data_IF_507658992222
#
_entry.id   IF_507658992222
#
_cell.length_a   1.000
_cell.length_b   1.000
_cell.length_c   1.000
_cell.angle_alpha   90.00
_cell.angle_beta   90.00
_cell.angle_gamma   90.00
#
_symmetry.space_group_name_H-M   'P 1'
#
loop_
_entity.id
_entity.type
_entity.pdbx_description
1 polymer ?
#
# COMPACT_ATOMS: atom_id res chain seq x y z
N UNK A 1 -11.68 0.99 -25.04
CA UNK A 1 -11.02 0.16 -23.60
C UNK A 1 -11.32 1.74 -23.06
N UNK A 2 -11.58 1.11 -21.60
CA UNK A 2 -11.42 2.33 -20.70
C UNK A 2 -10.89 2.07 -19.78
N UNK A 3 -9.96 3.20 -19.33
CA UNK A 3 -8.32 3.14 -18.72
C UNK A 3 -8.74 3.99 -17.31
N UNK A 4 -8.38 3.33 -16.73
CA UNK A 4 -8.34 4.40 -14.87
C UNK A 4 -7.23 4.82 -14.58
N UNK A 5 -6.81 5.59 -13.89
CA UNK A 5 -5.53 5.96 -12.96
C UNK A 5 -5.87 5.66 -12.02
N UNK A 6 -4.86 5.94 -11.02
CA UNK A 6 -5.15 5.80 -9.36
C UNK A 6 -4.28 5.64 -8.69
N UNK A 7 -3.84 6.10 -7.52
CA UNK A 7 -3.05 5.79 -6.18
C UNK A 7 -3.54 4.69 -5.44
N UNK A 8 -3.54 3.70 -4.88
CA UNK A 8 -3.80 2.38 -4.42
C UNK A 8 -3.52 2.43 -2.79
N UNK A 9 -2.43 2.60 -2.77
CA UNK A 9 -1.62 2.63 -1.27
C UNK A 9 -1.06 4.16 -1.04
N UNK A 10 -2.22 5.17 0.02
CA UNK A 10 -1.89 6.62 0.38
C UNK A 10 -2.66 6.75 2.02
N UNK A 11 -1.22 7.31 2.81
CA UNK A 11 -1.60 7.62 3.96
C UNK A 11 -1.97 8.73 3.92
N UNK A 12 -2.81 8.55 5.02
CA UNK A 12 -3.27 10.69 5.80
C UNK A 12 -2.75 10.13 7.38
N UNK A 13 -3.23 11.91 7.64
CA UNK A 13 -2.93 12.20 9.40
C UNK A 13 -4.07 11.34 10.19
N UNK A 14 -4.40 10.06 9.41
CA UNK A 14 -5.40 9.44 10.23
C UNK A 14 -4.47 7.84 10.76
N UNK A 15 -3.46 7.83 10.32
CA UNK A 15 -2.20 6.56 10.51
C UNK A 15 -0.81 7.59 11.06
N UNK A 16 -0.19 7.99 9.51
CA UNK A 16 1.61 8.06 10.16
C UNK A 16 1.60 8.56 8.28
N UNK A 17 0.94 9.09 7.58
CA UNK A 17 0.65 10.24 6.78
C UNK A 17 0.42 11.74 7.20
N UNK A 18 1.11 12.58 6.49
CA UNK A 18 1.28 13.68 6.74
C UNK A 18 0.36 14.78 6.13
N UNK A 19 -0.37 14.34 5.12
CA UNK A 19 -1.53 15.01 4.22
C UNK A 19 -3.11 14.63 4.95
N UNK A 20 -3.51 15.82 4.71
CA UNK A 20 -4.68 16.36 4.90
C UNK A 20 -5.92 15.03 4.03
N UNK A 21 -7.29 14.31 4.31
CA UNK A 21 -7.89 13.88 3.21
C UNK A 21 -7.81 15.11 2.08
N UNK A 22 -8.18 16.25 2.41
CA UNK A 22 -8.35 17.47 1.46
C UNK A 22 -7.34 17.60 0.45
N UNK A 23 -6.42 17.12 1.04
CA UNK A 23 -4.90 18.06 0.47
C UNK A 23 -4.40 16.75 -0.10
N UNK A 24 -5.16 15.64 0.31
CA UNK A 24 -4.49 14.58 -0.60
C UNK A 24 -5.46 14.32 -1.56
N UNK A 25 -7.13 14.36 -1.48
CA UNK A 25 -7.66 14.74 -3.06
C UNK A 25 -7.36 15.96 -3.90
N UNK A 26 -6.78 16.93 -3.16
CA UNK A 26 -6.25 18.11 -4.39
C UNK A 26 -5.54 17.67 -4.80
N UNK A 27 -4.61 17.09 -4.59
CA UNK A 27 -3.50 16.62 -5.52
C UNK A 27 -3.51 15.60 -6.30
N UNK A 28 -4.65 14.48 -6.04
CA UNK A 28 -5.50 13.72 -7.17
C UNK A 28 -6.35 14.32 -8.29
N UNK A 29 -6.89 15.44 -7.82
CA UNK A 29 -7.89 16.56 -8.82
C UNK A 29 -6.12 16.99 -9.89
N UNK A 30 -5.42 17.75 -9.38
CA UNK A 30 -4.42 18.34 -10.15
C UNK A 30 -3.46 17.47 -10.70
N UNK A 31 -3.41 15.95 -10.67
CA UNK A 31 -2.97 15.15 -11.61
C UNK A 31 -3.88 14.32 -11.73
N UNK A 32 -5.47 14.87 -12.24
CA UNK A 32 -6.06 14.12 -12.87
C UNK A 32 -6.22 12.39 -13.05
N UNK A 33 -6.28 12.06 -11.61
CA UNK A 33 -6.28 10.53 -10.69
C UNK A 33 -7.98 10.50 -10.76
N UNK A 34 -8.31 9.09 -11.67
CA UNK A 34 -9.69 8.56 -11.62
C UNK A 34 -9.94 8.37 -10.27
N UNK A 35 -9.19 7.77 -9.55
CA UNK A 35 -9.43 7.24 -8.08
C UNK A 35 -8.02 7.31 -6.99
N UNK A 36 -8.57 7.41 -5.86
CA UNK A 36 -7.51 7.14 -4.77
C UNK A 36 -7.84 6.30 -3.65
N UNK A 37 -7.02 5.74 -3.21
CA UNK A 37 -7.34 4.64 -2.65
C UNK A 37 -7.00 4.82 -1.03
N UNK A 38 -7.55 5.61 0.29
CA UNK A 38 -6.77 5.43 1.43
C UNK A 38 -6.58 3.86 2.23
N UNK A 39 -5.27 3.72 2.87
CA UNK A 39 -5.36 2.51 3.29
C UNK A 39 -4.20 3.18 4.61
N UNK A 40 -4.71 3.99 5.33
CA UNK A 40 -4.44 4.75 6.50
C UNK A 40 -4.14 3.19 7.65
N UNK A 41 -3.01 2.99 8.38
CA UNK A 41 -3.12 1.53 9.40
C UNK A 41 -3.92 1.23 10.16
N UNK A 42 -4.66 0.16 9.92
CA UNK A 42 -5.39 -0.58 11.07
C UNK A 42 -6.38 0.20 11.29
N UNK A 43 -6.76 1.18 9.83
CA UNK A 43 -8.36 2.23 10.39
C UNK A 43 -9.03 2.17 9.05
N UNK A 44 -10.32 2.30 9.55
CA UNK A 44 -11.49 2.61 8.42
C UNK A 44 -12.22 4.00 8.61
N UNK A 45 -11.09 5.21 9.32
CA UNK A 45 -11.41 6.31 10.26
C UNK A 45 -12.18 6.93 9.04
N UNK A 46 -11.85 7.45 7.77
CA UNK A 46 -11.93 8.36 6.66
C UNK A 46 -13.17 7.58 5.75
N UNK A 47 -13.77 6.39 6.05
CA UNK A 47 -15.23 5.71 6.07
C UNK A 47 -15.90 6.01 7.01
N UNK A 48 -15.65 5.90 8.01
CA UNK A 48 -16.56 6.00 8.97
C UNK A 48 -17.14 7.80 9.34
N UNK A 49 -15.94 8.93 8.65
CA UNK A 49 -16.05 10.17 8.90
C UNK A 49 -16.93 10.84 7.69
N UNK A 50 -17.67 9.73 6.80
CA UNK A 50 -17.33 9.53 5.35
C UNK A 50 -16.92 10.52 3.81
N UNK A 51 -15.58 10.48 4.06
CA UNK A 51 -14.92 10.55 3.24
C UNK A 51 -15.03 9.66 1.76
N UNK A 52 -15.46 8.45 1.78
CA UNK A 52 -15.38 7.50 1.01
C UNK A 52 -16.60 8.01 -0.08
N UNK A 53 -16.43 8.50 -1.33
CA UNK A 53 -17.11 9.17 -2.42
C UNK A 53 -16.30 9.63 -3.51
N UNK A 54 -17.41 10.01 -4.40
CA UNK A 54 -16.81 11.10 -5.12
C UNK A 54 -16.58 12.78 -5.02
N UNK A 55 -15.22 13.03 -5.41
CA UNK A 55 -15.15 14.37 -5.38
C UNK A 55 -14.71 15.28 -6.60
N UNK A 56 -15.63 15.45 -7.42
CA UNK A 56 -16.22 15.81 -8.78
C UNK A 56 -15.47 14.58 -9.57
N UNK A 57 -14.72 14.36 -10.09
CA UNK A 57 -14.68 13.02 -11.00
C UNK A 57 -13.86 12.02 -10.42
N UNK A 58 -12.87 12.35 -9.26
CA UNK A 58 -12.14 11.53 -8.58
C UNK A 58 -12.51 10.90 -7.36
N UNK A 59 -12.49 9.83 -7.29
CA UNK A 59 -13.17 8.77 -6.35
C UNK A 59 -12.25 8.54 -5.23
N UNK A 60 -12.98 8.73 -4.12
CA UNK A 60 -12.02 8.46 -2.86
C UNK A 60 -12.56 7.16 -2.45
N UNK A 61 -11.97 5.71 -2.43
CA UNK A 61 -11.97 4.85 -1.81
C UNK A 61 -11.36 4.68 -0.64
N UNK A 62 -11.88 4.30 0.87
CA UNK A 62 -11.03 3.32 1.72
C UNK A 62 -11.33 2.23 2.08
N UNK A 63 -9.77 1.57 2.01
CA UNK A 63 -9.18 0.15 2.44
C UNK A 63 -8.36 0.47 4.39
N UNK A 64 -7.96 -0.22 4.33
CA UNK A 64 -6.80 -0.19 5.62
C UNK A 64 -5.05 -0.95 5.51
N UNK A 65 -4.37 -0.74 5.94
CA UNK A 65 -3.19 -1.43 5.71
C UNK A 65 -2.60 -1.74 7.25
N UNK A 66 -3.13 -3.50 6.90
CA UNK A 66 -3.16 -4.15 8.25
C UNK A 66 -1.84 -4.46 8.84
N UNK A 67 -1.17 -4.17 9.82
CA UNK A 67 0.15 -5.30 10.21
C UNK A 67 -0.14 -5.88 11.24
N UNK A 68 1.52 -6.60 11.57
CA UNK A 68 0.79 -7.42 13.19
C UNK A 68 1.11 -6.73 14.26
N UNK A 69 1.60 -7.14 15.21
CA UNK A 69 2.17 -6.06 16.42
C UNK A 69 3.83 -6.14 16.69
N UNK A 70 4.49 -7.34 15.44
CA UNK A 70 5.80 -6.95 15.28
C UNK A 70 6.23 -5.53 13.86
N UNK A 71 4.60 -4.91 13.62
CA UNK A 71 4.91 -4.45 12.67
C UNK A 71 5.47 -4.61 11.36
N UNK A 72 5.21 -5.91 11.05
CA UNK A 72 5.91 -7.02 9.94
C UNK A 72 4.36 -7.07 8.85
N UNK A 73 4.25 -7.94 7.54
CA UNK A 73 3.31 -8.28 7.19
C UNK A 73 2.48 -7.16 6.55
N UNK A 74 2.74 -6.53 6.27
CA UNK A 74 1.72 -5.38 5.79
C UNK A 74 0.77 -5.87 4.33
N UNK A 75 -0.51 -5.57 5.08
CA UNK A 75 -1.53 -6.08 3.80
C UNK A 75 -2.53 -5.22 3.73
N UNK A 76 -2.59 -4.78 2.41
CA UNK A 76 -3.54 -3.75 2.49
C UNK A 76 -5.34 -4.46 2.11
N UNK A 77 -5.65 -4.41 2.78
CA UNK A 77 -7.36 -4.37 2.84
C UNK A 77 -8.57 -3.62 2.50
N UNK A 78 -9.14 -4.01 0.91
CA UNK A 78 -9.85 -3.33 0.78
C UNK A 78 -11.20 -3.59 0.42
N UNK A 79 -12.70 -3.03 0.48
CA UNK A 79 -13.96 -3.06 0.69
C UNK A 79 -14.59 -3.99 1.66
N UNK A 80 -13.68 -3.34 2.41
CA UNK A 80 -13.69 -4.28 4.07
C UNK A 80 -14.43 -3.20 5.01
N UNK A 81 -15.58 -3.67 5.91
CA UNK A 81 -16.65 -3.01 6.68
C UNK A 81 -15.59 -2.57 8.47
N UNK A 82 -15.03 -3.00 8.40
CA UNK A 82 -13.89 -2.88 9.54
C UNK A 82 -12.92 -3.57 9.86
N UNK A 83 -11.36 -3.21 10.38
CA UNK A 83 -10.31 -3.79 10.23
C UNK A 83 -10.33 -4.75 11.36
N UNK A 84 -9.03 -5.13 11.47
CA UNK A 84 -8.78 -6.42 12.47
C UNK A 84 -7.38 -5.95 13.29
N UNK A 85 -7.66 -7.00 14.27
CA UNK A 85 -6.58 -6.84 15.12
C UNK A 85 -5.22 -6.97 14.97
N UNK A 86 -4.32 -5.98 15.30
CA UNK A 86 -3.08 -5.80 15.16
C UNK A 86 -2.19 -7.29 16.04
N UNK A 87 -3.03 -7.71 16.90
CA UNK A 87 -2.36 -9.12 17.94
C UNK A 87 -2.60 -9.81 16.91
N UNK A 88 -4.05 -10.11 15.79
CA UNK A 88 -3.68 -11.60 15.13
C UNK A 88 -2.82 -11.58 14.13
N UNK A 89 -2.42 -12.97 13.95
CA UNK A 89 -0.73 -13.18 12.65
C UNK A 89 -1.74 -13.01 11.34
N UNK A 90 -0.80 -12.52 10.39
CA UNK A 90 -1.40 -12.55 9.42
C UNK A 90 -2.18 -13.40 8.37
N UNK A 91 -1.66 -14.73 8.65
CA UNK A 91 -2.95 -15.92 8.53
C UNK A 91 -4.29 -15.59 8.93
N UNK A 92 -4.42 -15.20 10.11
CA UNK A 92 -5.80 -15.18 10.29
C UNK A 92 -6.52 -13.71 10.05
N UNK A 93 -5.97 -12.18 9.68
CA UNK A 93 -6.02 -11.50 9.22
C UNK A 93 -6.82 -11.38 7.48
N UNK A 94 -5.70 -11.73 6.78
CA UNK A 94 -6.07 -12.56 5.51
C UNK A 94 -6.61 -13.22 4.73
N UNK A 95 -7.10 -14.20 5.86
CA UNK A 95 -8.42 -14.95 5.32
C UNK A 95 -9.54 -14.51 6.54
N UNK A 96 -9.50 -13.51 7.10
CA UNK A 96 -10.88 -12.90 7.39
C UNK A 96 -11.37 -11.70 6.79
N UNK A 97 -10.18 -11.21 6.13
CA UNK A 97 -10.20 -10.06 4.72
C UNK A 97 -10.88 -10.83 3.82
N UNK A 98 -10.56 -12.00 3.43
CA UNK A 98 -11.47 -12.48 2.37
C UNK A 98 -12.80 -13.32 2.56
N UNK A 99 -12.99 -13.59 3.88
CA UNK A 99 -14.16 -14.38 4.69
C UNK A 99 -15.38 -13.33 4.19
N UNK A 100 -14.78 -11.76 4.88
CA UNK A 100 -15.60 -10.81 4.55
C UNK A 100 -16.35 -10.08 2.79
N UNK A 101 -15.59 -11.13 1.85
CA UNK A 101 -15.72 -10.27 0.62
C UNK A 101 -14.83 -9.55 0.20
N UNK A 102 -13.51 -8.83 1.03
CA UNK A 102 -12.55 -7.84 0.68
C UNK A 102 -11.66 -8.87 -0.27
N UNK A 103 -10.40 -7.26 -0.65
CA UNK A 103 -9.83 -7.70 -1.68
C UNK A 103 -8.48 -7.31 -1.41
N UNK A 104 -7.71 -8.19 -1.10
CA UNK A 104 -6.41 -8.00 -0.28
C UNK A 104 -4.80 -8.40 -1.01
N UNK A 105 -4.08 -7.14 -0.75
CA UNK A 105 -2.93 -7.03 -1.33
C UNK A 105 -1.68 -7.22 -0.46
N UNK A 106 -0.48 -8.00 -0.98
CA UNK A 106 0.51 -7.70 -0.23
C UNK A 106 1.58 -6.55 0.02
N UNK A 107 1.38 -5.75 0.68
CA UNK A 107 2.54 -4.28 0.45
C UNK A 107 4.18 -4.85 0.86
N UNK A 108 4.55 -4.06 -0.10
CA UNK A 108 5.96 -3.68 -0.43
C UNK A 108 7.03 -4.95 0.20
N UNK A 109 6.63 -6.23 -0.47
CA UNK A 109 6.75 -7.67 0.50
C UNK A 109 8.36 -7.80 0.04
N UNK A 110 9.31 -6.90 -0.17
CA UNK A 110 10.37 -7.37 -0.56
C UNK A 110 11.42 -6.01 -0.06
N UNK A 111 10.46 -5.10 0.59
CA UNK A 111 11.35 -3.81 1.41
C UNK A 111 12.76 -4.26 2.08
N UNK A 112 13.61 -3.35 1.33
CA UNK A 112 14.86 -3.64 1.85
C UNK A 112 15.62 -2.20 2.51
N UNK A 113 15.12 -1.52 3.53
CA UNK A 113 15.71 -0.15 4.10
C UNK A 113 17.43 -0.82 5.33
N UNK A 114 18.17 -0.01 4.22
CA UNK A 114 19.22 0.06 5.42
C UNK A 114 20.17 0.79 5.75
N UNK A 115 19.68 2.00 5.38
CA UNK A 115 20.00 3.30 5.57
C UNK A 115 19.33 4.24 6.65
N UNK A 116 18.39 4.06 7.28
CA UNK A 116 17.48 4.63 7.98
C UNK A 116 17.09 3.75 8.95
N UNK A 117 17.66 4.11 10.30
CA UNK A 117 17.06 2.99 11.59
C UNK A 117 15.81 3.38 12.03
N UNK A 118 15.38 4.94 11.84
CA UNK A 118 13.97 5.47 12.60
C UNK A 118 13.00 4.66 11.74
N UNK A 119 12.89 3.89 10.25
CA UNK A 119 12.17 3.52 9.42
C UNK A 119 12.98 2.23 9.44
N UNK A 120 12.63 1.11 9.96
CA UNK A 120 13.09 -0.18 9.26
C UNK A 120 12.05 -1.10 8.45
N UNK A 121 13.03 -1.74 7.69
CA UNK A 121 11.91 -2.31 6.41
C UNK A 121 10.55 -3.49 7.31
N UNK A 122 9.51 -3.63 6.61
CA UNK A 122 8.50 -3.87 6.46
C UNK A 122 8.29 -5.25 5.67
N UNK A 123 8.98 -6.36 5.78
CA UNK A 123 8.71 -7.15 4.15
C UNK A 123 7.58 -8.43 5.01
N UNK A 124 7.11 -8.86 3.54
CA UNK A 124 6.37 -10.02 3.48
C UNK A 124 6.80 -11.32 4.27
N UNK A 125 7.08 -12.16 5.40
CA UNK A 125 7.21 -13.25 5.52
C UNK A 125 6.45 -14.39 5.93
N UNK A 126 5.29 -14.46 5.59
CA UNK A 126 4.38 -15.18 5.55
C UNK A 126 3.52 -15.50 4.49
N UNK A 127 4.58 -16.27 3.20
CA UNK A 127 4.42 -16.91 2.09
C UNK A 127 3.68 -17.79 1.81
N UNK A 128 3.53 -18.71 3.26
CA UNK A 128 2.57 -19.94 2.85
C UNK A 128 1.22 -19.50 2.69
N UNK A 129 1.01 -18.20 2.98
CA UNK A 129 -0.49 -17.71 3.00
C UNK A 129 -0.63 -17.59 1.28
N UNK A 130 -2.38 -18.23 0.92
CA UNK A 130 -2.48 -18.58 -0.09
C UNK A 130 -3.84 -17.58 -0.51
N UNK A 131 -4.29 -17.24 0.34
CA UNK A 131 -5.70 -16.47 0.47
C UNK A 131 -5.80 -14.96 -0.19
N UNK A 132 -4.49 -14.52 -0.72
CA UNK A 132 -4.75 -12.97 -1.03
C UNK A 132 -4.54 -12.66 -2.64
N UNK A 133 -4.86 -11.65 -2.74
CA UNK A 133 -5.51 -11.34 -4.54
C UNK A 133 -4.22 -10.62 -4.71
N UNK A 134 -3.25 -10.15 -4.46
CA UNK A 134 -2.10 -9.37 -5.27
C UNK A 134 -1.25 -8.95 -4.45
N UNK A 135 -0.40 -8.54 -4.78
CA UNK A 135 0.57 -8.11 -4.21
C UNK A 135 1.57 -6.84 -5.26
N UNK A 136 1.59 -5.82 -4.36
CA UNK A 136 2.41 -4.31 -4.76
C UNK A 136 3.75 -5.10 -5.25
N UNK A 137 3.36 -5.02 -6.62
CA UNK A 137 4.87 -5.05 -7.31
C UNK A 137 6.17 -4.40 -7.58
N UNK A 138 5.36 -2.75 -7.62
CA UNK A 138 6.14 -1.57 -7.75
C UNK A 138 5.69 -0.61 -6.27
N UNK A 139 6.57 -0.27 -5.62
CA UNK A 139 6.32 0.71 -4.36
C UNK A 139 7.24 1.58 -4.64
N UNK A 140 6.66 3.21 -5.30
CA UNK A 140 7.31 4.01 -5.61
C UNK A 140 8.23 5.00 -4.17
N UNK A 141 7.42 4.74 -2.96
CA UNK A 141 7.67 5.20 -2.11
C UNK A 141 8.78 5.00 -1.39
N UNK A 142 8.59 2.96 -1.23
CA UNK A 142 9.88 2.33 -1.05
C UNK A 142 11.01 2.49 -1.68
N UNK A 143 10.74 2.29 -2.75
CA UNK A 143 12.01 2.07 -4.18
C UNK A 143 13.08 3.54 -3.45
N UNK A 144 12.05 4.93 -3.08
CA UNK A 144 12.70 6.25 -2.85
C UNK A 144 13.69 6.36 -1.80
N UNK A 145 12.84 5.72 -0.60
CA UNK A 145 14.00 5.74 0.56
C UNK A 145 14.24 4.96 0.95
N UNK A 146 14.53 3.54 0.11
CA UNK A 146 15.82 2.91 0.20
C UNK A 146 16.71 2.58 -0.34
N UNK A 147 16.63 4.13 -1.96
CA UNK A 147 17.57 4.78 -2.17
C UNK A 147 18.44 5.84 -1.70
N UNK A 148 17.67 6.23 -0.65
CA UNK A 148 18.20 7.63 0.20
C UNK A 148 19.49 7.02 1.03
N UNK A 149 20.42 8.02 1.09
CA UNK A 149 21.98 8.04 1.76
C UNK A 149 22.22 9.35 2.22
N UNK A 150 22.83 9.68 3.28
CA UNK A 150 23.26 10.80 3.78
C UNK A 150 23.74 11.35 2.73
N UNK A 151 24.63 10.69 1.46
CA UNK A 151 25.31 11.61 0.90
C UNK A 151 24.46 12.29 -0.18
N UNK A 152 23.31 11.30 -0.62
CA UNK A 152 22.34 11.13 -1.91
C UNK A 152 20.93 12.13 -1.51
N UNK A 153 20.80 12.08 -0.25
CA UNK A 153 19.35 12.74 0.55
C UNK A 153 18.78 14.19 -0.61
N UNK A 154 19.95 15.19 -0.14
CA UNK A 154 19.35 15.99 -0.77
C UNK A 154 19.06 16.16 -2.25
N UNK A 155 19.83 15.49 -3.37
CA UNK A 155 19.76 15.15 -4.35
C UNK A 155 17.84 14.68 -4.92
N UNK A 156 18.00 13.50 -4.53
CA UNK A 156 16.93 12.72 -4.46
C UNK A 156 15.47 13.22 -3.53
N UNK A 157 15.84 14.28 -3.11
CA UNK A 157 14.84 15.35 -2.39
C UNK A 157 14.76 16.01 -3.49
N UNK A 158 15.78 17.02 -4.47
CA UNK A 158 14.99 17.73 -5.22
C UNK A 158 14.60 17.34 -6.83
N UNK A 159 15.26 16.07 -7.23
CA UNK A 159 14.80 14.98 -8.18
C UNK A 159 14.42 13.87 -7.57
N UNK A 160 13.28 13.68 -7.07
CA UNK A 160 12.69 12.71 -6.68
C UNK A 160 12.31 11.34 -8.15
N UNK A 161 12.15 11.69 -9.13
CA UNK A 161 12.10 10.91 -9.89
C UNK A 161 13.24 10.27 -10.69
N UNK A 162 14.17 10.50 -10.43
CA UNK A 162 15.51 10.30 -10.46
C UNK A 162 15.59 8.78 -9.97
N UNK A 163 15.05 8.60 -8.94
CA UNK A 163 15.59 7.06 -7.85
C UNK A 163 14.86 5.58 -8.83
N UNK A 164 13.85 6.68 -9.66
CA UNK A 164 12.53 5.15 -10.04
C UNK A 164 12.92 4.96 -11.11
N UNK A 165 13.23 3.56 -11.03
CA UNK A 165 13.72 2.59 -12.60
C UNK A 165 13.01 1.91 -12.85
N UNK A 166 12.77 0.66 -11.47
CA UNK A 166 12.15 -0.60 -12.49
C UNK A 166 11.54 -1.02 -10.92
N UNK A 167 10.40 -1.75 -10.90
CA UNK A 167 10.14 -2.54 -9.91
C UNK A 167 11.44 -3.77 -9.59
N UNK A 168 11.37 -3.88 -7.92
CA UNK A 168 12.52 -5.20 -8.22
C UNK A 168 12.11 -6.63 -8.29
N UNK A 169 13.06 -6.92 -8.55
CA UNK A 169 13.37 -8.35 -9.56
C UNK A 169 13.00 -9.27 -8.88
N UNK A 170 13.12 -9.35 -7.29
CA UNK A 170 12.45 -10.17 -6.65
C UNK A 170 11.16 -10.41 -6.36
N UNK A 171 10.77 -9.19 -6.66
CA UNK A 171 9.04 -9.22 -6.50
C UNK A 171 8.60 -10.12 -7.80
N UNK A 172 9.02 -8.86 -8.75
CA UNK A 172 8.39 -9.96 -10.09
C UNK A 172 8.42 -11.11 -10.55
N UNK A 173 9.86 -11.75 -9.98
CA UNK A 173 10.13 -13.36 -10.30
C UNK A 173 8.68 -14.04 -9.29
N UNK A 174 8.82 -13.60 -8.01
CA UNK A 174 7.80 -14.65 -6.74
C UNK A 174 6.32 -14.20 -7.87
N UNK A 175 5.89 -12.75 -8.28
CA UNK A 175 4.99 -12.48 -8.77
C UNK A 175 4.55 -13.37 -10.26
N UNK A 176 5.58 -13.84 -10.93
CA UNK A 176 5.77 -14.47 -12.31
C UNK A 176 5.25 -16.08 -11.87
N UNK A 177 6.11 -16.49 -10.12
CA UNK A 177 5.77 -18.16 -10.11
C UNK A 177 4.51 -18.18 -9.34
N UNK A 178 3.83 -17.36 -8.83
CA UNK A 178 2.47 -17.38 -8.31
C UNK A 178 1.69 -17.79 -9.05
N UNK A 179 1.68 -16.66 -10.71
CA UNK A 179 0.88 -16.38 -11.57
C UNK A 179 0.78 -18.22 -12.64
N UNK A 180 2.08 -18.86 -12.39
CA UNK A 180 1.96 -19.77 -12.99
C UNK A 180 1.14 -20.96 -12.31
N UNK A 181 0.33 -20.87 -11.28
CA UNK A 181 -0.69 -21.52 -10.26
C UNK A 181 -1.64 -21.13 -9.93
N UNK A 182 -1.81 -19.50 -9.81
CA UNK A 182 -2.80 -18.50 -9.77
C UNK A 182 -3.34 -17.32 -10.28
N UNK A 183 -4.15 -17.15 -10.73
CA UNK A 183 -4.35 -15.69 -11.46
C UNK A 183 -3.63 -15.03 -9.70
N UNK A 184 -2.78 -14.05 -9.90
CA UNK A 184 -2.15 -12.86 -8.67
C UNK A 184 -2.26 -11.73 -9.29
N UNK A 185 -2.91 -11.03 -9.17
CA UNK A 185 -2.57 -8.97 -9.76
C UNK A 185 -1.82 -8.73 -8.94
N UNK A 186 -0.70 -7.73 -10.09
CA UNK A 186 0.09 -6.76 -9.31
C UNK A 186 -0.04 -5.31 -9.67
#
# INVERSE_FOLDING_TARGET
MIEYSGAVHVHSIFSDGSGKIEDIIQAARETELDFVILTDHNTLRAKDEGYEKYYSKTLLLVGSEINDKQNKNHYLALGIDKTFSTRQPAQSYVKKVKESGGIGFIAHPHEKRSSMKEHPPYPWTEWGIEEFNGIEIWNHMSEWMEGLTEQNKYNYFVHPLSSIVAPPAETLKVWDELNKKRLVVG
#
